data_IF_457837212035
#
_entry.id   IF_457837212035
#
_cell.length_a   1.000
_cell.length_b   1.000
_cell.length_c   1.000
_cell.angle_alpha   90.00
_cell.angle_beta   90.00
_cell.angle_gamma   90.00
#
_symmetry.space_group_name_H-M   'P 1'
#
loop_
_entity.id
_entity.type
_entity.pdbx_description
1 polymer ?
#
# COMPACT_ATOMS: atom_id res chain seq x y z
N UNK A 1 -79.67 27.24 32.67
CA UNK A 1 -78.12 26.92 33.01
C UNK A 1 -77.84 25.84 32.24
N UNK A 2 -76.67 26.29 31.42
CA UNK A 2 -76.17 25.47 30.10
C UNK A 2 -74.63 24.91 31.23
N UNK A 3 -74.88 24.05 31.79
CA UNK A 3 -73.65 23.29 32.06
C UNK A 3 -72.43 22.49 30.74
N UNK A 4 -71.48 23.18 30.74
CA UNK A 4 -70.74 22.81 29.81
C UNK A 4 -69.63 21.91 30.38
N UNK A 5 -69.44 20.80 30.82
CA UNK A 5 -68.53 19.73 30.68
C UNK A 5 -67.47 20.11 30.00
N UNK A 6 -66.08 20.47 30.38
CA UNK A 6 -65.00 20.35 29.34
C UNK A 6 -64.70 19.29 29.16
N UNK A 7 -63.94 19.12 27.85
CA UNK A 7 -63.11 18.36 27.25
C UNK A 7 -62.48 17.35 27.75
N UNK A 8 -62.12 16.56 28.59
CA UNK A 8 -61.25 15.90 28.79
C UNK A 8 -60.48 14.48 28.01
N UNK A 9 -61.24 14.61 26.72
CA UNK A 9 -60.57 13.47 26.14
C UNK A 9 -59.47 13.89 25.07
N UNK A 10 -59.18 15.15 24.74
CA UNK A 10 -57.89 15.60 24.13
C UNK A 10 -56.51 15.55 25.21
N UNK A 11 -56.65 15.75 26.06
CA UNK A 11 -54.73 15.63 26.61
C UNK A 11 -54.63 13.99 27.31
N UNK A 12 -55.18 13.12 27.12
CA UNK A 12 -54.98 11.54 27.53
C UNK A 12 -54.96 11.26 25.34
N UNK A 13 -55.07 12.09 24.79
CA UNK A 13 -54.79 11.33 23.19
C UNK A 13 -53.30 12.19 23.25
N UNK A 14 -52.86 13.18 23.67
CA UNK A 14 -51.82 13.99 23.05
C UNK A 14 -50.86 12.87 23.86
N UNK A 15 -50.75 12.68 25.43
CA UNK A 15 -49.91 11.69 25.87
C UNK A 15 -49.71 10.19 25.31
N UNK A 16 -50.57 9.71 25.01
CA UNK A 16 -50.63 8.24 23.99
C UNK A 16 -49.88 8.05 23.09
N UNK A 17 -50.09 9.54 22.07
CA UNK A 17 -49.55 9.56 20.73
C UNK A 17 -47.91 9.76 20.96
N UNK A 18 -47.78 10.80 22.18
CA UNK A 18 -46.33 11.32 22.18
C UNK A 18 -45.60 10.21 22.57
N UNK A 19 -46.11 9.21 23.93
CA UNK A 19 -45.53 7.40 23.95
C UNK A 19 -44.81 6.71 23.32
N UNK A 20 -46.29 6.43 22.06
CA UNK A 20 -45.78 5.74 20.89
C UNK A 20 -45.22 5.86 20.18
N UNK A 21 -45.13 7.98 19.74
CA UNK A 21 -43.63 8.07 18.68
C UNK A 21 -42.67 7.73 19.47
N UNK A 22 -42.20 8.31 20.70
CA UNK A 22 -41.28 7.83 21.21
C UNK A 22 -40.58 6.48 21.61
N UNK A 23 -41.74 5.75 21.76
CA UNK A 23 -41.05 4.25 21.50
C UNK A 23 -40.88 3.70 19.80
N UNK A 24 -41.67 4.20 18.55
CA UNK A 24 -41.26 4.24 17.85
C UNK A 24 -39.67 4.68 17.28
N UNK A 25 -39.61 5.90 17.40
CA UNK A 25 -38.33 6.95 17.52
C UNK A 25 -37.27 5.60 18.46
N UNK A 26 -37.75 5.39 19.44
CA UNK A 26 -36.47 4.84 19.91
C UNK A 26 -35.83 3.26 19.20
N UNK A 27 -37.38 2.35 18.55
CA UNK A 27 -37.03 1.59 17.82
C UNK A 27 -36.14 1.54 16.55
N UNK A 28 -36.58 2.85 15.86
CA UNK A 28 -36.15 3.09 14.36
C UNK A 28 -34.25 3.27 15.10
N UNK A 29 -33.84 4.29 16.10
CA UNK A 29 -32.68 4.51 16.79
C UNK A 29 -32.27 3.35 16.75
N UNK A 30 -32.39 2.21 17.47
CA UNK A 30 -32.16 0.91 18.02
C UNK A 30 -31.48 0.31 16.38
N UNK A 31 -32.65 -0.14 15.60
CA UNK A 31 -32.45 -0.26 14.08
C UNK A 31 -31.13 0.21 13.45
N UNK A 32 -31.19 1.45 13.75
CA UNK A 32 -30.19 2.60 13.07
C UNK A 32 -29.00 1.97 13.46
N UNK A 33 -29.01 2.01 15.16
CA UNK A 33 -27.49 1.78 15.52
C UNK A 33 -26.85 0.28 14.94
N UNK A 34 -27.97 -0.28 15.11
CA UNK A 34 -27.27 -1.54 14.68
C UNK A 34 -26.95 -1.85 13.57
N UNK A 35 -27.34 -1.51 12.43
CA UNK A 35 -26.92 -1.41 11.21
C UNK A 35 -25.34 -0.04 11.18
N UNK A 36 -25.38 0.89 11.86
CA UNK A 36 -24.10 1.59 12.06
C UNK A 36 -22.96 0.80 12.59
N UNK A 37 -23.13 -0.11 13.63
CA UNK A 37 -22.50 -0.48 14.34
C UNK A 37 -21.54 -2.12 13.87
N UNK A 38 -22.78 -2.79 12.48
CA UNK A 38 -22.09 -3.71 11.73
C UNK A 38 -21.37 -2.58 10.50
N UNK A 39 -21.94 -1.87 9.91
CA UNK A 39 -20.90 -1.18 8.73
C UNK A 39 -19.48 -0.48 9.41
N UNK A 40 -19.79 -0.06 10.96
CA UNK A 40 -18.48 -0.05 11.68
C UNK A 40 -17.32 -1.33 12.08
N UNK A 41 -18.31 -2.62 12.25
CA UNK A 41 -17.21 -3.29 12.43
C UNK A 41 -16.64 -4.47 10.92
N UNK A 42 -17.33 -3.91 9.93
CA UNK A 42 -16.95 -3.80 8.35
C UNK A 42 -16.21 -3.41 7.98
N UNK A 43 -16.05 -1.99 8.10
CA UNK A 43 -15.08 -0.84 7.83
C UNK A 43 -13.50 -1.32 9.00
N UNK A 44 -14.12 -1.62 10.10
CA UNK A 44 -12.43 -1.84 10.83
C UNK A 44 -12.33 -3.68 10.88
N UNK A 45 -12.72 -4.19 10.04
CA UNK A 45 -11.95 -5.60 9.21
C UNK A 45 -11.33 -5.11 8.53
N UNK A 46 -11.89 -4.46 7.91
CA UNK A 46 -11.50 -3.71 6.20
C UNK A 46 -9.97 -2.94 6.75
N UNK A 47 -10.27 -2.07 7.84
CA UNK A 47 -8.90 -1.32 8.25
C UNK A 47 -7.52 -2.43 8.66
N UNK A 48 -8.33 -3.05 9.49
CA UNK A 48 -7.46 -4.33 10.21
C UNK A 48 -6.50 -5.01 8.97
N UNK A 49 -7.09 -5.90 8.04
CA UNK A 49 -6.47 -6.11 6.66
C UNK A 49 -5.69 -4.92 5.78
N UNK A 50 -5.91 -3.72 6.17
CA UNK A 50 -5.30 -2.55 5.55
C UNK A 50 -4.11 -1.90 6.03
N UNK A 51 -3.68 -2.91 7.83
CA UNK A 51 -2.77 -2.17 8.09
C UNK A 51 -1.77 -2.56 7.42
N UNK A 52 -0.76 -1.30 7.22
CA UNK A 52 0.67 -1.64 6.95
C UNK A 52 1.13 -2.92 7.31
N UNK A 53 1.49 -4.10 6.97
CA UNK A 53 2.31 -4.90 7.34
C UNK A 53 3.92 -4.18 7.59
N UNK A 54 3.74 -4.56 8.66
CA UNK A 54 4.97 -3.82 9.74
C UNK A 54 5.85 -3.69 8.49
N UNK A 55 6.22 -2.20 8.47
CA UNK A 55 7.40 -1.71 7.61
C UNK A 55 8.71 -2.30 7.97
N UNK A 56 9.22 -2.73 6.95
CA UNK A 56 10.56 -3.51 6.94
C UNK A 56 11.75 -2.59 7.39
N UNK A 57 12.00 -3.30 8.52
CA UNK A 57 12.69 -1.96 9.20
C UNK A 57 14.59 -2.05 8.20
N UNK A 58 14.14 -1.08 7.35
CA UNK A 58 15.73 -0.72 6.79
C UNK A 58 16.56 -0.04 7.67
N UNK A 59 17.87 -1.09 8.23
CA UNK A 59 19.21 -0.50 8.59
C UNK A 59 20.27 0.07 8.01
N UNK A 60 21.19 1.00 7.81
CA UNK A 60 22.02 1.67 7.43
C UNK A 60 23.38 0.25 7.21
N UNK A 61 24.13 -0.09 6.48
CA UNK A 61 25.18 -0.45 6.85
C UNK A 61 26.07 -0.25 5.85
N UNK A 62 27.48 -1.02 5.28
CA UNK A 62 28.14 -0.83 4.45
C UNK A 62 28.68 -2.17 3.68
N UNK A 63 28.24 -1.90 2.07
CA UNK A 63 27.91 -3.04 1.75
C UNK A 63 29.18 -2.99 0.35
N UNK A 64 29.94 -3.54 0.44
CA UNK A 64 30.89 -4.07 -0.29
C UNK A 64 31.13 -5.27 -1.66
N UNK A 65 31.11 -4.23 -2.88
CA UNK A 65 31.00 -4.99 -4.56
C UNK A 65 32.02 -6.21 -4.20
N UNK A 66 31.24 -7.38 -4.51
CA UNK A 66 31.74 -8.48 -5.31
C UNK A 66 31.86 -8.54 -6.11
N UNK A 67 30.52 -8.46 -7.40
CA UNK A 67 30.78 -8.65 -8.61
C UNK A 67 29.77 -7.72 -8.98
N UNK A 68 29.69 -7.02 -10.55
CA UNK A 68 28.45 -5.95 -11.11
C UNK A 68 28.71 -6.89 -12.33
N UNK A 69 27.65 -6.81 -13.14
CA UNK A 69 26.96 -7.32 -14.23
C UNK A 69 25.93 -6.40 -14.91
N UNK A 70 25.00 -6.11 -16.11
CA UNK A 70 24.16 -6.16 -16.51
C UNK A 70 22.92 -6.91 -16.36
N UNK A 71 21.63 -6.78 -16.52
CA UNK A 71 21.21 -8.08 -16.39
C UNK A 71 19.32 -7.49 -17.03
N UNK A 72 18.78 -8.12 -17.30
CA UNK A 72 17.20 -7.72 -17.34
C UNK A 72 16.48 -8.15 -16.30
N UNK A 73 15.75 -7.46 -15.15
CA UNK A 73 14.78 -7.67 -14.67
C UNK A 73 13.63 -7.68 -15.16
N UNK A 74 12.45 -8.41 -14.65
CA UNK A 74 11.30 -8.46 -15.02
C UNK A 74 10.22 -8.42 -12.87
N UNK A 75 9.61 -7.17 -13.18
CA UNK A 75 8.47 -6.70 -12.54
C UNK A 75 7.16 -7.16 -12.44
N UNK A 76 5.91 -7.68 -11.98
CA UNK A 76 4.73 -8.37 -12.36
C UNK A 76 4.23 -6.55 -12.11
N UNK A 77 3.32 -6.34 -12.95
CA UNK A 77 2.31 -5.33 -12.87
C UNK A 77 0.95 -5.63 -13.32
N UNK A 78 0.07 -4.81 -12.34
CA UNK A 78 -1.08 -5.65 -12.61
C UNK A 78 -2.22 -3.93 -12.60
N UNK A 79 -2.75 -4.32 -14.03
CA UNK A 79 -3.36 -3.10 -14.39
C UNK A 79 -4.56 -3.33 -13.40
N UNK A 80 -5.42 -2.43 -12.87
CA UNK A 80 -6.96 -1.91 -12.31
C UNK A 80 -7.51 -1.05 -12.82
N UNK A 81 -7.96 -1.39 -13.63
CA UNK A 81 -8.78 -0.30 -14.32
C UNK A 81 -8.42 0.68 -14.73
N UNK A 82 -9.32 1.72 -14.82
CA UNK A 82 -9.28 3.03 -16.03
C UNK A 82 -7.81 4.19 -15.29
N UNK A 83 -7.35 3.11 -14.62
CA UNK A 83 -5.82 3.68 -13.70
C UNK A 83 -4.70 2.99 -13.40
N UNK A 84 -3.92 3.62 -14.88
CA UNK A 84 -2.84 2.53 -14.99
C UNK A 84 -1.48 2.91 -14.16
N UNK A 85 -1.70 2.48 -13.00
CA UNK A 85 -0.36 2.93 -11.95
C UNK A 85 0.33 1.31 -12.00
N UNK A 86 1.90 1.42 -11.50
CA UNK A 86 2.21 0.71 -10.99
C UNK A 86 2.20 0.20 -9.45
N UNK A 87 1.88 -0.68 -9.01
CA UNK A 87 1.67 -1.16 -7.48
C UNK A 87 2.76 -1.95 -7.44
N UNK A 88 3.52 -1.06 -6.13
CA UNK A 88 4.12 -1.77 -5.03
C UNK A 88 3.63 -2.76 -4.16
N UNK A 89 2.69 -2.61 -3.54
CA UNK A 89 1.96 -3.73 -3.32
C UNK A 89 0.72 -4.15 -4.15
N UNK A 90 1.37 -5.06 -5.06
CA UNK A 90 -0.13 -5.77 -5.58
C UNK A 90 -1.02 -6.18 -4.51
N UNK A 91 -1.97 -5.70 -3.75
CA UNK A 91 -3.12 -6.55 -3.20
C UNK A 91 -3.75 -7.74 -4.05
N UNK A 92 -3.52 -9.11 -3.27
CA UNK A 92 -3.53 -10.01 -4.21
C UNK A 92 -5.31 -10.37 -3.81
N UNK A 93 -6.17 -9.90 -4.88
CA UNK A 93 -7.59 -10.33 -4.31
C UNK A 93 -7.89 -11.79 -4.24
N UNK A 94 -7.89 -12.01 -2.93
CA UNK A 94 -8.79 -14.05 -2.60
C UNK A 94 -9.76 -13.97 -3.74
N UNK A 95 -10.53 -13.10 -4.65
CA UNK A 95 -11.04 -13.86 -6.17
C UNK A 95 -10.85 -13.75 -7.37
N UNK A 96 -11.09 -14.22 -8.09
CA UNK A 96 -10.30 -14.52 -9.98
C UNK A 96 -10.74 -13.16 -10.56
N UNK A 97 -10.91 -12.01 -10.27
CA UNK A 97 -11.28 -11.14 -11.06
C UNK A 97 -10.02 -10.17 -11.89
N UNK A 98 -10.36 -10.55 -13.00
CA UNK A 98 -9.26 -9.80 -14.28
C UNK A 98 -9.03 -8.72 -14.18
N UNK A 99 -7.80 -8.55 -13.24
CA UNK A 99 -6.76 -7.21 -13.37
C UNK A 99 -5.94 -8.12 -14.61
N UNK A 100 -5.73 -7.10 -15.86
CA UNK A 100 -4.62 -7.51 -16.58
C UNK A 100 -3.03 -7.54 -16.05
N UNK A 101 -2.74 -8.59 -15.47
CA UNK A 101 -0.94 -8.73 -15.13
C UNK A 101 -0.20 -8.81 -15.96
N UNK A 102 0.63 -8.08 -16.46
CA UNK A 102 1.82 -8.50 -16.96
C UNK A 102 2.93 -8.12 -16.33
N UNK A 103 4.51 -9.07 -17.20
CA UNK A 103 5.77 -8.69 -16.49
C UNK A 103 6.54 -7.70 -17.04
N UNK A 104 6.51 -6.58 -17.04
CA UNK A 104 7.30 -5.35 -17.18
C UNK A 104 8.77 -5.95 -17.08
N UNK A 105 9.46 -5.73 -18.26
CA UNK A 105 10.88 -6.16 -18.17
C UNK A 105 12.07 -5.13 -19.12
N UNK A 106 12.83 -4.62 -17.89
CA UNK A 106 13.65 -3.53 -17.86
C UNK A 106 15.16 -4.11 -17.50
N UNK A 107 15.83 -3.06 -18.34
CA UNK A 107 17.19 -3.38 -17.91
C UNK A 107 18.07 -2.85 -16.41
N UNK A 108 18.77 -3.68 -16.12
CA UNK A 108 18.76 -2.95 -14.85
C UNK A 108 20.41 -3.54 -14.58
N UNK A 109 21.24 -2.86 -13.60
CA UNK A 109 23.18 -3.01 -13.02
C UNK A 109 22.55 -3.52 -11.76
N UNK A 110 23.16 -4.76 -11.85
CA UNK A 110 23.23 -6.25 -10.78
C UNK A 110 24.32 -5.91 -10.00
N UNK A 111 24.45 -5.98 -8.98
CA UNK A 111 25.38 -5.81 -8.04
C UNK A 111 25.37 -6.67 -6.91
N UNK A 112 26.31 -8.14 -6.83
CA UNK A 112 26.68 -8.91 -5.35
C UNK A 112 26.94 -8.06 -5.00
N UNK A 113 27.10 -8.13 -3.48
CA UNK A 113 27.05 -6.98 -2.25
C UNK A 113 27.26 -7.88 -1.04
N UNK A 114 28.00 -8.23 -0.58
CA UNK A 114 29.11 -8.23 1.03
C UNK A 114 28.25 -7.48 2.08
N UNK A 115 27.86 -8.07 3.06
CA UNK A 115 27.37 -6.69 4.41
C UNK A 115 27.29 -7.23 5.42
N UNK A 116 27.41 -6.27 6.32
CA UNK A 116 27.67 -6.63 7.82
C UNK A 116 25.92 -6.49 8.09
N UNK A 117 25.55 -7.33 8.63
CA UNK A 117 23.94 -7.46 9.35
C UNK A 117 24.24 -6.81 10.70
N UNK A 118 23.07 -6.46 11.61
CA UNK A 118 22.91 -6.07 12.90
C UNK A 118 23.02 -7.53 13.97
N UNK A 119 23.30 -8.33 13.35
CA UNK A 119 24.18 -9.49 14.46
C UNK A 119 25.83 -9.52 14.20
N UNK A 120 26.54 -8.97 13.55
CA UNK A 120 27.75 -8.72 13.10
C UNK A 120 28.32 -9.55 12.12
N UNK A 121 27.40 -10.83 11.55
CA UNK A 121 27.66 -11.23 10.47
C UNK A 121 27.47 -10.85 9.03
N UNK A 122 29.12 -11.31 8.46
CA UNK A 122 28.95 -11.01 6.77
C UNK A 122 27.88 -12.09 6.25
N UNK A 123 27.21 -11.00 5.24
CA UNK A 123 25.90 -11.81 4.57
C UNK A 123 26.10 -11.69 2.94
N UNK A 124 25.80 -12.25 1.98
CA UNK A 124 25.34 -11.87 0.64
C UNK A 124 24.33 -11.81 0.31
N UNK A 125 24.20 -10.36 -0.53
CA UNK A 125 22.93 -9.76 -1.33
C UNK A 125 23.26 -9.19 -2.21
N UNK A 126 22.04 -9.17 -3.22
CA UNK A 126 21.58 -8.30 -4.35
C UNK A 126 21.50 -6.74 -4.43
N UNK A 127 21.87 -5.97 -5.00
CA UNK A 127 21.93 -4.35 -4.96
C UNK A 127 21.42 -4.48 -6.88
N UNK A 128 20.22 -3.79 -6.76
CA UNK A 128 20.14 -3.33 -8.02
C UNK A 128 20.20 -1.91 -8.18
N UNK A 129 19.83 -1.44 -9.51
CA UNK A 129 20.19 0.25 -10.51
C UNK A 129 19.76 0.21 -11.66
N UNK A 130 18.52 0.99 -11.49
CA UNK A 130 17.60 1.13 -10.70
C UNK A 130 17.15 0.55 -9.49
N UNK A 131 16.87 0.42 -8.52
CA UNK A 131 16.38 -0.73 -7.31
C UNK A 131 15.09 -1.15 -7.28
N UNK A 132 14.16 -0.35 -8.45
CA UNK A 132 12.79 -0.91 -8.48
C UNK A 132 12.91 0.14 -10.19
N UNK A 133 11.77 -1.32 -10.90
CA UNK A 133 10.97 -1.40 -12.07
C UNK A 133 10.84 0.28 -12.40
N UNK A 134 11.21 1.06 -13.10
CA UNK A 134 10.65 2.55 -13.64
C UNK A 134 10.01 3.32 -14.38
N UNK A 135 9.14 4.25 -14.15
CA UNK A 135 7.55 4.02 -15.91
C UNK A 135 8.69 4.06 -16.96
N UNK A 136 7.82 3.77 -17.97
CA UNK A 136 8.11 3.40 -19.50
C UNK A 136 9.26 4.67 -20.36
N UNK A 137 8.66 5.84 -19.67
CA UNK A 137 9.51 6.86 -20.28
C UNK A 137 10.29 7.47 -19.51
N UNK A 138 11.17 6.85 -18.24
CA UNK A 138 11.87 7.12 -17.56
C UNK A 138 13.09 5.79 -17.22
N UNK A 139 12.29 4.66 -18.32
CA UNK A 139 12.99 3.48 -18.02
C UNK A 139 14.16 3.28 -18.75
N UNK A 140 15.73 2.76 -17.93
CA UNK A 140 17.41 2.98 -18.84
C UNK A 140 16.98 1.43 -19.57
N UNK A 141 17.65 2.24 -20.80
CA UNK A 141 18.53 1.28 -21.88
C UNK A 141 19.40 0.73 -21.51
N UNK A 142 20.03 -0.18 -21.84
CA UNK A 142 21.11 -1.25 -22.08
C UNK A 142 22.42 -0.34 -21.53
N UNK A 143 22.82 0.77 -22.33
CA UNK A 143 23.65 1.60 -22.37
C UNK A 143 23.37 2.90 -20.77
N UNK A 144 22.77 2.92 -20.29
CA UNK A 144 22.22 3.70 -18.90
C UNK A 144 22.25 2.21 -18.06
N UNK A 145 21.85 1.32 -18.06
CA UNK A 145 22.65 0.29 -17.05
C UNK A 145 23.70 -0.29 -17.23
N UNK A 146 24.64 -0.58 -18.38
CA UNK A 146 26.06 -0.10 -17.96
C UNK A 146 26.93 0.66 -17.77
N UNK A 147 26.36 1.87 -17.80
CA UNK A 147 27.04 2.94 -17.56
C UNK A 147 27.20 3.08 -15.75
N UNK A 148 25.60 2.99 -15.09
CA UNK A 148 25.50 2.70 -13.69
C UNK A 148 26.15 1.74 -13.43
N UNK A 149 26.72 0.24 -13.88
CA UNK A 149 27.49 -0.38 -13.94
C UNK A 149 28.64 0.03 -13.54
N UNK A 150 29.18 0.37 -14.32
CA UNK A 150 30.97 1.44 -14.73
C UNK A 150 31.05 2.16 -14.00
N UNK A 151 29.82 2.87 -12.96
CA UNK A 151 29.89 4.06 -11.78
C UNK A 151 30.60 2.80 -10.24
N UNK A 152 29.75 1.61 -10.65
CA UNK A 152 30.34 1.29 -9.13
C UNK A 152 31.31 0.15 -9.01
N UNK A 153 32.47 0.65 -8.52
CA UNK A 153 33.81 -0.20 -8.71
C UNK A 153 33.49 -1.50 -8.16
N UNK A 154 34.17 -2.61 -8.42
CA UNK A 154 33.84 -4.09 -7.56
C UNK A 154 35.28 -3.92 -7.06
N UNK A 155 35.08 -4.54 -5.50
CA UNK A 155 35.89 -4.28 -4.21
C UNK A 155 36.09 -3.19 -3.41
N UNK A 156 35.37 -2.17 -4.02
CA UNK A 156 34.56 -1.03 -3.25
C UNK A 156 33.71 -1.24 -2.00
N UNK A 157 33.84 -0.28 -1.23
CA UNK A 157 32.81 -0.55 0.17
C UNK A 157 31.84 0.84 -0.01
N UNK A 158 30.23 0.77 -0.20
CA UNK A 158 29.97 1.84 -0.60
C UNK A 158 28.68 2.13 1.25
N UNK A 159 28.02 2.99 0.86
CA UNK A 159 27.13 3.49 2.11
C UNK A 159 25.58 2.51 1.58
N UNK A 160 24.53 1.89 2.34
CA UNK A 160 23.87 0.67 1.90
C UNK A 160 22.86 0.81 2.66
N UNK A 161 21.14 0.32 2.62
CA UNK A 161 20.35 0.03 3.33
C UNK A 161 20.33 -1.14 2.83
N UNK A 162 19.89 -2.40 3.85
CA UNK A 162 18.78 -3.63 4.31
C UNK A 162 18.14 -3.60 5.05
N UNK A 163 17.28 -4.36 4.54
CA UNK A 163 16.02 -4.64 5.00
C UNK A 163 15.83 -5.67 5.79
N UNK A 164 15.49 -5.59 6.93
CA UNK A 164 15.10 -7.47 7.31
C UNK A 164 14.27 -8.27 6.98
N UNK A 165 14.62 -9.49 6.45
CA UNK A 165 14.13 -10.40 5.88
C UNK A 165 13.93 -10.29 4.37
N UNK A 166 14.65 -9.31 4.06
CA UNK A 166 14.67 -8.87 2.25
C UNK A 166 16.21 -9.12 2.00
N UNK A 167 16.65 -10.24 1.21
CA UNK A 167 17.64 -10.29 0.74
C UNK A 167 18.61 -9.41 -0.56
N UNK A 168 17.15 -8.19 -1.12
CA UNK A 168 17.81 -6.87 -1.86
C UNK A 168 18.46 -5.82 -0.85
N UNK A 169 18.99 -5.15 -0.93
CA UNK A 169 19.70 -4.03 -0.77
C UNK A 169 19.59 -2.98 -2.04
N UNK A 170 19.97 -1.26 -1.04
CA UNK A 170 19.38 -0.05 -1.38
C UNK A 170 20.99 0.46 -1.66
N UNK A 171 21.74 0.40 -3.00
CA UNK A 171 22.50 1.13 -2.58
C UNK A 171 22.59 2.22 -3.13
N UNK A 172 23.28 3.45 -2.16
CA UNK A 172 22.72 4.93 -2.43
C UNK A 172 23.02 5.41 -3.50
N UNK A 173 22.26 6.00 -4.22
CA UNK A 173 22.65 5.99 -6.02
C UNK A 173 22.07 7.60 -6.39
N UNK A 174 22.70 8.73 -5.86
CA UNK A 174 22.67 9.98 -5.48
C UNK A 174 22.15 10.43 -7.21
N UNK A 175 21.00 10.44 -7.92
CA UNK A 175 20.74 10.99 -9.17
C UNK A 175 21.27 10.92 -10.34
N UNK A 176 21.46 9.20 -10.13
CA UNK A 176 22.02 8.71 -11.61
C UNK A 176 20.29 9.05 -12.42
N UNK A 177 19.92 8.34 -11.87
CA UNK A 177 17.95 8.32 -12.26
C UNK A 177 17.09 9.29 -11.97
N UNK A 178 17.07 10.51 -12.63
CA UNK A 178 16.46 11.71 -12.51
C UNK A 178 14.54 11.32 -12.71
N UNK A 179 14.30 9.89 -12.33
CA UNK A 179 13.07 9.35 -12.45
C UNK A 179 12.52 8.46 -10.68
N UNK A 180 11.31 8.49 -10.00
CA UNK A 180 11.26 8.05 -8.88
C UNK A 180 10.03 6.55 -9.69
N UNK A 181 9.55 5.77 -9.25
CA UNK A 181 8.41 4.91 -9.16
C UNK A 181 7.68 6.03 -8.64
N UNK A 182 6.26 6.19 -9.58
CA UNK A 182 5.17 6.95 -9.07
C UNK A 182 4.08 5.99 -7.72
N UNK A 183 4.05 6.14 -6.73
CA UNK A 183 3.50 5.73 -5.81
C UNK A 183 2.15 6.24 -5.98
N UNK A 184 0.92 5.57 -5.67
CA UNK A 184 -0.42 6.21 -5.75
C UNK A 184 -0.97 7.22 -4.63
N UNK A 185 -1.62 7.65 -5.36
CA UNK A 185 -2.24 8.92 -4.05
C UNK A 185 -2.58 7.99 -2.49
N UNK A 186 -2.96 8.88 -2.03
CA UNK A 186 -3.80 7.93 -0.48
C UNK A 186 -5.74 8.04 -1.47
N UNK A 187 -5.40 8.97 -1.63
CA UNK A 187 -7.06 8.60 -2.51
C UNK A 187 -7.52 7.88 -3.54
N UNK A 188 -6.42 7.37 -4.65
CA UNK A 188 -6.42 6.31 -5.53
C UNK A 188 -6.06 4.86 -4.67
N UNK A 189 -5.46 4.65 -3.26
CA UNK A 189 -5.57 3.74 -2.27
C UNK A 189 -6.72 3.35 -1.97
N UNK A 190 -6.95 4.20 -1.47
CA UNK A 190 -8.65 4.35 -0.90
C UNK A 190 -9.68 4.06 -1.79
N UNK A 191 -9.97 4.55 -3.14
CA UNK A 191 -10.81 4.04 -4.32
C UNK A 191 -10.11 2.26 -4.64
N UNK A 192 -9.21 1.82 -4.34
CA UNK A 192 -8.68 0.29 -4.61
C UNK A 192 -9.37 -0.49 -3.52
N UNK A 193 -9.74 0.06 -1.65
CA UNK A 193 -10.54 -0.62 -1.28
C UNK A 193 -11.77 -0.87 -1.30
N UNK A 194 -12.12 0.01 -2.38
CA UNK A 194 -13.78 0.40 -2.69
C UNK A 194 -14.18 -0.62 -3.71
N UNK A 195 -13.24 -0.77 -4.52
CA UNK A 195 -13.44 -1.74 -5.74
C UNK A 195 -13.15 -3.03 -5.70
N UNK A 196 -12.00 -3.37 -5.32
CA UNK A 196 -12.00 -4.59 -4.34
C UNK A 196 -13.03 -5.45 -3.73
#
# INVERSE_FOLDING_TARGET
MNSTEPNDNSEEEETSNFRLLRSCLGRVLFVLGFFLLLIFLLCSAVYIESLPIWNPISLPSRCKIVSSSVDIRSSKVCELGLLNYKAKNVLYPYEIKKFRCHYDYYWASVFKVEYIDHSGQSRLAFAEAPSEALPSDCRPNFIAAWLAKDRFKVNETYKCWYTLGISKIDIYEDGFFGCQAKDPSNVEMSIRYIIL
#
